data_IF_741197038923
#
_entry.id   IF_741197038923
#
_cell.length_a   1.000
_cell.length_b   1.000
_cell.length_c   1.000
_cell.angle_alpha   90.00
_cell.angle_beta   90.00
_cell.angle_gamma   90.00
#
_symmetry.space_group_name_H-M   'P 1'
#
loop_
_entity.id
_entity.type
_entity.pdbx_description
1 polymer ?
#
# COMPACT_ATOMS: atom_id res chain seq x y z
N UNK A 1 14.00 59.47 -47.25
CA UNK A 1 15.19 57.93 -46.57
C UNK A 1 15.47 58.61 -45.25
N UNK A 2 15.45 59.50 -44.53
CA UNK A 2 15.79 60.28 -43.52
C UNK A 2 15.10 59.48 -42.41
N UNK A 3 13.65 60.17 -42.36
CA UNK A 3 12.86 59.21 -41.35
C UNK A 3 12.73 57.46 -41.47
N UNK A 4 12.91 56.72 -42.55
CA UNK A 4 12.44 55.29 -42.46
C UNK A 4 14.32 55.29 -41.69
N UNK A 5 15.15 55.59 -42.14
CA UNK A 5 16.53 55.26 -40.56
C UNK A 5 16.21 55.61 -39.40
N UNK A 6 15.51 57.03 -38.87
CA UNK A 6 15.03 57.09 -37.77
C UNK A 6 14.36 56.07 -37.03
N UNK A 7 13.28 55.68 -38.18
CA UNK A 7 11.96 54.73 -37.50
C UNK A 7 12.57 53.10 -37.31
N UNK A 8 13.99 52.64 -37.77
CA UNK A 8 14.72 51.15 -37.90
C UNK A 8 15.62 51.56 -36.70
N UNK A 9 16.59 52.87 -36.34
CA UNK A 9 17.02 53.28 -35.10
C UNK A 9 15.96 53.31 -33.65
N UNK A 10 14.92 53.90 -34.06
CA UNK A 10 14.04 53.76 -32.87
C UNK A 10 13.60 52.66 -32.15
N UNK A 11 13.66 51.40 -33.53
CA UNK A 11 12.79 50.22 -33.19
C UNK A 11 14.47 49.39 -32.73
N UNK A 12 15.32 49.59 -33.16
CA UNK A 12 16.46 48.92 -32.49
C UNK A 12 17.16 49.27 -31.23
N UNK A 13 16.78 50.58 -30.97
CA UNK A 13 16.53 51.11 -29.56
C UNK A 13 15.55 50.58 -28.56
N UNK A 14 14.31 50.15 -29.12
CA UNK A 14 13.77 49.75 -28.62
C UNK A 14 13.75 48.18 -28.05
N UNK A 15 14.57 47.31 -29.48
CA UNK A 15 14.43 45.89 -28.69
C UNK A 15 15.78 46.23 -27.91
N UNK A 16 16.44 47.04 -27.74
CA UNK A 16 17.88 46.93 -26.80
C UNK A 16 17.79 47.25 -24.99
N UNK A 17 15.94 47.63 -24.50
CA UNK A 17 15.94 48.01 -23.96
C UNK A 17 14.96 46.85 -22.95
N UNK A 18 15.43 45.43 -23.42
CA UNK A 18 15.12 44.63 -22.96
C UNK A 18 16.03 44.60 -21.58
N UNK A 19 15.96 45.01 -20.11
CA UNK A 19 16.97 45.23 -19.15
C UNK A 19 16.85 43.51 -18.39
N UNK A 20 17.80 43.29 -19.34
CA UNK A 20 18.16 41.60 -18.82
C UNK A 20 18.89 41.98 -17.66
N UNK A 21 18.11 41.82 -16.17
CA UNK A 21 18.90 41.46 -14.86
C UNK A 21 19.92 39.93 -14.84
N UNK A 22 20.50 40.04 -15.55
CA UNK A 22 21.28 38.47 -14.80
C UNK A 22 20.78 38.30 -13.76
N UNK A 23 20.95 36.95 -13.55
CA UNK A 23 20.63 36.78 -12.08
C UNK A 23 21.90 36.81 -11.17
N UNK A 24 21.87 36.81 -9.68
CA UNK A 24 23.28 37.27 -9.17
C UNK A 24 23.27 35.85 -8.71
N UNK A 25 25.12 35.65 -8.65
CA UNK A 25 25.66 34.16 -8.36
C UNK A 25 24.63 33.75 -6.89
N UNK A 26 24.30 34.92 -6.09
CA UNK A 26 23.95 34.23 -4.54
C UNK A 26 22.16 34.19 -4.90
N UNK A 27 21.86 34.37 -6.10
CA UNK A 27 20.47 34.06 -5.60
C UNK A 27 20.53 32.50 -6.95
N UNK A 28 21.31 32.10 -7.57
CA UNK A 28 20.82 30.76 -7.97
C UNK A 28 21.45 30.02 -6.60
N UNK A 29 22.77 30.51 -6.30
CA UNK A 29 22.94 29.54 -5.38
C UNK A 29 21.87 29.14 -4.15
N UNK A 30 21.12 30.04 -3.48
CA UNK A 30 19.98 30.40 -2.88
C UNK A 30 19.24 29.04 -3.60
N UNK A 31 18.58 28.99 -4.82
CA UNK A 31 17.46 28.44 -5.65
C UNK A 31 17.80 26.96 -5.49
N UNK A 32 19.20 26.72 -5.85
CA UNK A 32 19.72 25.60 -5.96
C UNK A 32 19.58 24.89 -4.09
N UNK A 33 19.69 25.67 -3.37
CA UNK A 33 20.02 25.06 -1.88
C UNK A 33 18.52 24.68 -1.39
N UNK A 34 17.78 25.65 -1.80
CA UNK A 34 16.34 25.72 -1.38
C UNK A 34 15.28 24.20 -2.02
N UNK A 35 16.17 23.96 -3.56
CA UNK A 35 15.69 23.07 -4.56
C UNK A 35 16.10 21.63 -3.59
N UNK A 36 17.70 21.36 -3.28
CA UNK A 36 18.07 20.27 -2.75
C UNK A 36 17.17 20.05 -0.94
N UNK A 37 16.73 21.22 -0.62
CA UNK A 37 15.97 20.68 0.60
C UNK A 37 14.47 20.51 0.32
N UNK A 38 14.36 20.60 -0.77
CA UNK A 38 12.66 20.01 -1.41
C UNK A 38 12.99 18.93 -1.67
N UNK A 39 14.28 18.40 -2.53
CA UNK A 39 14.46 17.01 -2.92
C UNK A 39 14.78 15.84 -2.09
N UNK A 40 15.69 16.20 -1.42
CA UNK A 40 15.26 15.27 0.11
C UNK A 40 14.14 14.82 0.78
N UNK A 41 13.16 16.09 1.10
CA UNK A 41 12.45 15.96 2.17
C UNK A 41 11.34 15.38 1.36
N UNK A 42 10.92 15.18 -0.13
CA UNK A 42 10.32 14.78 -0.89
C UNK A 42 10.34 13.20 -1.12
N UNK A 43 12.01 12.46 -1.29
CA UNK A 43 12.60 11.42 -1.08
C UNK A 43 12.59 10.88 -0.05
N UNK A 44 12.57 11.36 1.06
CA UNK A 44 12.13 10.41 2.55
C UNK A 44 10.60 10.32 2.37
N UNK A 45 9.80 10.66 2.19
CA UNK A 45 8.25 11.14 2.35
C UNK A 45 7.91 9.72 1.31
N UNK A 46 8.30 9.82 0.04
CA UNK A 46 8.11 8.50 -0.82
C UNK A 46 8.68 7.01 -0.77
N UNK A 47 10.05 7.36 -0.16
CA UNK A 47 10.58 5.93 0.48
C UNK A 47 10.06 5.05 1.14
N UNK A 48 8.87 5.98 2.62
CA UNK A 48 8.48 5.31 3.04
C UNK A 48 7.47 5.07 2.85
N UNK A 49 6.65 6.40 1.78
CA UNK A 49 5.13 5.33 1.06
C UNK A 49 5.33 4.56 0.44
N UNK A 50 6.26 3.90 -0.26
CA UNK A 50 6.58 2.84 -1.00
C UNK A 50 6.60 1.74 -0.52
N UNK A 51 7.39 1.90 0.68
CA UNK A 51 7.70 0.41 1.67
C UNK A 51 6.26 -0.23 2.20
N UNK A 52 5.41 0.98 2.44
CA UNK A 52 4.08 0.95 3.05
C UNK A 52 2.71 0.25 2.32
N UNK A 53 3.03 0.44 1.14
CA UNK A 53 1.97 0.04 -0.24
C UNK A 53 2.78 -0.91 -0.48
N UNK A 54 3.85 -1.42 -0.50
CA UNK A 54 4.20 -2.91 -0.74
C UNK A 54 3.96 -3.81 0.22
N UNK A 55 4.17 -3.40 1.48
CA UNK A 55 3.87 -4.46 2.73
C UNK A 55 2.52 -4.59 2.70
N UNK A 56 1.91 -3.26 2.41
CA UNK A 56 0.16 -3.48 2.51
C UNK A 56 0.01 -4.69 1.20
N UNK A 57 0.29 -4.18 0.09
CA UNK A 57 0.08 -5.31 -0.52
C UNK A 57 0.54 -7.31 -0.44
N UNK A 58 1.77 -7.00 0.23
CA UNK A 58 1.83 -8.16 0.05
C UNK A 58 1.17 -9.13 1.27
N UNK A 59 0.59 -8.19 2.28
CA UNK A 59 -0.42 -8.38 3.53
C UNK A 59 -1.58 -9.03 2.53
N UNK A 60 -2.10 -7.93 1.63
CA UNK A 60 -3.25 -8.52 1.28
C UNK A 60 -3.43 -9.55 0.30
N UNK A 61 -2.07 -9.77 -0.43
CA UNK A 61 -1.74 -10.95 -1.03
C UNK A 61 -2.07 -12.62 0.13
N UNK A 62 -1.14 -12.14 0.70
CA UNK A 62 -1.33 -13.09 1.91
C UNK A 62 -2.83 -14.03 2.55
N UNK A 63 -3.38 -12.94 2.73
CA UNK A 63 -4.76 -12.34 3.16
C UNK A 63 -5.39 -13.47 2.51
N UNK A 64 -5.14 -12.66 0.98
CA UNK A 64 -6.26 -13.23 -0.21
C UNK A 64 -6.35 -15.41 -0.47
N UNK A 65 -4.62 -15.67 -0.32
CA UNK A 65 -4.08 -17.03 -0.57
C UNK A 65 -5.00 -17.60 0.96
N UNK A 66 -5.24 -17.11 2.29
CA UNK A 66 -5.83 -17.60 3.35
C UNK A 66 -7.40 -18.18 2.99
N UNK A 67 -8.09 -16.50 1.93
CA UNK A 67 -9.03 -16.96 2.07
C UNK A 67 -9.77 -18.17 1.13
N UNK A 68 -8.80 -18.08 0.08
CA UNK A 68 -8.76 -19.24 -0.96
C UNK A 68 -8.99 -20.75 -0.29
N UNK A 69 -7.60 -20.62 0.72
CA UNK A 69 -7.91 -21.88 1.45
C UNK A 69 -8.75 -22.22 2.11
N UNK A 70 -9.34 -21.49 2.80
CA UNK A 70 -10.80 -21.57 3.80
C UNK A 70 -11.75 -21.98 2.93
N UNK A 71 -12.17 -21.10 1.85
CA UNK A 71 -12.63 -21.83 0.48
C UNK A 71 -12.69 -23.11 0.44
N UNK A 72 -11.63 -23.19 0.28
CA UNK A 72 -11.19 -25.01 -0.25
C UNK A 72 -11.60 -25.85 0.86
N UNK A 73 -11.28 -25.21 2.15
CA UNK A 73 -11.52 -26.05 3.81
C UNK A 73 -13.31 -26.66 3.52
N UNK A 74 -14.16 -25.34 3.26
CA UNK A 74 -15.37 -25.29 3.32
C UNK A 74 -15.96 -26.56 2.44
N UNK A 75 -15.19 -26.31 1.30
CA UNK A 75 -16.00 -27.06 0.31
C UNK A 75 -15.59 -28.53 -0.14
N UNK A 76 -14.65 -28.72 1.15
CA UNK A 76 -13.79 -30.57 1.29
C UNK A 76 -13.15 -30.59 0.40
N UNK A 77 -12.51 -29.60 -0.15
CA UNK A 77 -11.40 -29.76 -1.42
C UNK A 77 -10.13 -29.61 -0.54
N UNK A 78 -9.16 -30.93 -0.44
CA UNK A 78 -7.80 -31.03 0.18
C UNK A 78 -6.98 -30.17 -0.73
N UNK A 79 -6.80 -28.60 -0.49
CA UNK A 79 -6.10 -28.09 -1.08
C UNK A 79 -4.56 -28.03 -0.19
N UNK A 80 -3.65 -27.98 -0.56
CA UNK A 80 -2.10 -27.70 0.11
C UNK A 80 -1.53 -26.56 0.13
N UNK A 81 -1.32 -25.31 0.83
CA UNK A 81 -0.74 -24.96 0.36
C UNK A 81 1.28 -24.99 0.84
N UNK A 82 2.30 -24.35 -0.04
CA UNK A 82 3.44 -24.84 1.16
C UNK A 82 3.63 -23.20 2.03
N UNK A 83 4.37 -23.69 2.94
CA UNK A 83 4.27 -22.78 4.13
C UNK A 83 2.71 -22.06 4.52
N UNK A 84 1.85 -22.71 4.09
CA UNK A 84 0.51 -22.84 5.21
C UNK A 84 0.32 -23.72 6.16
N UNK A 85 0.34 -23.36 7.83
CA UNK A 85 0.09 -24.64 8.32
C UNK A 85 -1.56 -24.43 8.79
N UNK A 86 -2.60 -25.58 8.43
CA UNK A 86 -3.68 -25.84 8.99
C UNK A 86 -3.86 -26.52 10.28
N UNK A 87 -4.44 -26.13 11.40
CA UNK A 87 -4.73 -27.09 12.58
C UNK A 87 -6.14 -27.23 12.96
N UNK A 88 -6.72 -28.31 13.14
CA UNK A 88 -8.39 -28.17 12.96
C UNK A 88 -8.19 -28.98 14.30
N UNK A 89 -8.99 -28.29 15.20
CA UNK A 89 -9.37 -28.26 16.58
C UNK A 89 -11.04 -28.52 16.97
N UNK A 90 -11.32 -30.05 17.41
CA UNK A 90 -12.73 -30.56 17.44
C UNK A 90 -13.20 -29.21 19.02
N UNK A 91 -14.50 -28.59 18.40
CA UNK A 91 -15.30 -28.01 19.63
C UNK A 91 -16.15 -28.63 19.26
N UNK A 92 -17.05 -28.93 20.90
CA UNK A 92 -18.42 -29.77 21.20
C UNK A 92 -18.95 -28.64 21.81
N UNK A 93 -20.25 -28.23 22.25
CA UNK A 93 -20.88 -27.67 23.08
C UNK A 93 -21.07 -25.66 22.67
N UNK A 94 -20.82 -25.89 21.28
CA UNK A 94 -20.60 -23.51 20.80
C UNK A 94 -21.98 -23.53 21.17
N UNK A 95 -22.37 -22.54 22.56
CA UNK A 95 -23.84 -22.05 22.82
C UNK A 95 -24.15 -20.82 21.78
N UNK A 96 -24.85 -20.59 21.01
CA UNK A 96 -25.19 -19.49 20.47
C UNK A 96 -26.39 -19.45 21.09
N UNK A 97 -26.34 -18.24 21.74
CA UNK A 97 -27.85 -17.10 22.20
C UNK A 97 -28.50 -16.82 21.18
N UNK A 98 -29.92 -16.97 21.17
CA UNK A 98 -30.83 -16.60 19.94
C UNK A 98 -31.61 -15.50 20.90
N UNK A 99 -31.93 -14.01 21.08
CA UNK A 99 -33.09 -13.48 21.22
C UNK A 99 -34.47 -13.88 20.53
N UNK A 100 -35.29 -14.61 21.53
CA UNK A 100 -36.47 -15.15 22.08
C UNK A 100 -36.48 -16.86 21.91
N UNK A 101 -35.81 -17.29 21.24
CA UNK A 101 -35.36 -18.54 21.08
C UNK A 101 -34.58 -19.54 22.19
N UNK A 102 -33.56 -18.89 23.28
CA UNK A 102 -33.30 -19.53 23.78
C UNK A 102 -31.39 -20.27 23.15
N UNK A 103 -31.04 -20.53 24.32
CA UNK A 103 -29.65 -21.06 23.65
C UNK A 103 -29.27 -22.69 22.50
N UNK A 104 -28.70 -22.68 21.44
CA UNK A 104 -28.81 -23.75 20.39
C UNK A 104 -26.82 -24.28 20.81
N UNK A 105 -26.73 -25.27 21.22
CA UNK A 105 -25.53 -26.59 21.10
C UNK A 105 -25.30 -26.47 19.46
N UNK A 106 -24.16 -26.43 19.08
CA UNK A 106 -23.69 -26.25 17.84
C UNK A 106 -22.18 -26.75 18.05
N UNK A 107 -22.55 -28.10 17.41
CA UNK A 107 -20.55 -29.19 17.82
C UNK A 107 -20.33 -28.68 16.80
N UNK A 108 -18.73 -28.71 16.19
CA UNK A 108 -17.72 -28.25 14.67
C UNK A 108 -16.68 -28.58 15.23
N UNK A 109 -16.24 -27.75 14.05
CA UNK A 109 -14.17 -27.94 14.07
C UNK A 109 -13.93 -26.27 13.88
N UNK A 110 -13.10 -26.09 15.10
CA UNK A 110 -12.36 -24.58 14.71
C UNK A 110 -11.12 -25.01 13.93
N UNK A 111 -10.70 -24.50 13.02
CA UNK A 111 -9.72 -24.22 12.08
C UNK A 111 -8.62 -22.83 12.49
N UNK A 112 -7.32 -23.29 12.92
CA UNK A 112 -6.38 -22.25 12.81
C UNK A 112 -5.68 -22.53 11.91
N UNK A 113 -5.47 -21.58 10.73
CA UNK A 113 -4.47 -21.38 9.81
C UNK A 113 -3.75 -19.95 9.88
N UNK A 114 -2.49 -20.83 9.81
CA UNK A 114 -1.32 -19.50 10.01
C UNK A 114 -0.36 -19.98 8.83
N UNK A 115 0.29 -18.58 8.39
CA UNK A 115 1.33 -18.44 7.18
C UNK A 115 1.84 -17.37 7.51
N UNK A 116 2.96 -16.84 7.24
CA UNK A 116 4.03 -16.02 7.32
C UNK A 116 4.23 -15.42 5.96
N UNK A 117 3.93 -13.64 5.42
CA UNK A 117 4.53 -13.37 4.65
C UNK A 117 6.02 -12.67 4.43
N UNK A 118 7.37 -12.24 3.80
CA UNK A 118 8.12 -11.37 3.93
C UNK A 118 7.38 -9.71 3.28
N UNK A 119 7.96 -9.16 4.25
CA UNK A 119 7.23 -7.63 3.95
C UNK A 119 8.62 -7.14 2.75
N UNK A 120 8.34 -5.81 2.90
CA UNK A 120 9.42 -4.91 1.51
C UNK A 120 10.39 -4.95 2.22
N UNK A 121 11.03 -4.90 3.77
CA UNK A 121 12.31 -4.84 4.05
C UNK A 121 13.29 -6.30 4.56
N UNK A 122 12.21 -7.30 4.35
CA UNK A 122 12.63 -8.54 4.09
C UNK A 122 12.48 -9.65 5.60
N UNK A 123 11.26 -8.91 6.58
CA UNK A 123 11.24 -9.63 7.66
C UNK A 123 10.06 -10.26 7.64
N UNK A 124 9.90 -11.60 8.22
CA UNK A 124 8.48 -11.76 8.00
C UNK A 124 7.64 -11.80 9.15
N UNK A 125 6.24 -12.13 8.31
CA UNK A 125 4.90 -11.34 9.61
C UNK A 125 4.18 -12.47 9.54
N UNK A 126 3.39 -12.90 10.31
CA UNK A 126 2.64 -13.72 10.67
C UNK A 126 1.38 -13.39 10.31
N UNK A 127 0.61 -13.63 9.53
CA UNK A 127 -1.18 -13.63 9.14
C UNK A 127 -1.85 -15.00 9.77
N UNK A 128 -2.69 -14.75 10.58
CA UNK A 128 -3.65 -16.03 10.89
C UNK A 128 -4.79 -15.78 10.65
N UNK A 129 -5.72 -17.33 10.53
CA UNK A 129 -7.28 -17.05 10.26
C UNK A 129 -7.41 -17.82 11.07
N UNK A 130 -8.85 -17.45 11.74
CA UNK A 130 -9.24 -18.48 12.70
C UNK A 130 -10.57 -18.45 12.25
N UNK A 131 -11.18 -19.76 12.31
CA UNK A 131 -12.74 -19.80 11.78
C UNK A 131 -13.41 -21.30 12.49
N UNK A 132 -14.59 -21.32 12.45
CA UNK A 132 -15.12 -22.13 13.28
C UNK A 132 -16.35 -23.09 11.91
N UNK A 133 -16.47 -24.16 11.35
CA UNK A 133 -17.06 -25.34 11.23
C UNK A 133 -17.84 -25.69 11.63
N UNK A 134 -19.38 -25.52 11.28
CA UNK A 134 -20.37 -26.55 12.37
C UNK A 134 -20.87 -28.10 11.68
N UNK A 135 -20.64 -28.75 12.52
CA UNK A 135 -20.95 -29.96 11.92
C UNK A 135 -22.56 -30.15 11.10
N UNK A 136 -22.88 -30.47 10.08
CA UNK A 136 -23.67 -30.91 9.32
C UNK A 136 -23.96 -30.06 8.37
N UNK A 137 -22.92 -29.05 8.30
CA UNK A 137 -22.57 -28.05 6.93
C UNK A 137 -21.78 -28.67 5.55
N UNK A 138 -22.09 -29.81 5.08
CA UNK A 138 -21.63 -30.38 3.95
C UNK A 138 -22.90 -31.44 3.61
#
# INVERSE_FOLDING_TARGET
MKKFVTAIREMADLFNYRNERAFTLIEVLVAIFILLIIITSFSLLFSESFINIFASGYKSEAQYKLQDLVENIFLGVNKSMEGVSVTPTNISGFAVEFSGLGTVSVDGDEYHVDTTFSDARGNQRPVNLTFFVPEGSN
#
